data_IF_563742097230
#
_entry.id   IF_563742097230
#
_cell.length_a   1.000
_cell.length_b   1.000
_cell.length_c   1.000
_cell.angle_alpha   90.00
_cell.angle_beta   90.00
_cell.angle_gamma   90.00
#
_symmetry.space_group_name_H-M   'P 1'
#
loop_
_entity.id
_entity.type
_entity.pdbx_description
1 polymer ?
#
# COMPACT_ATOMS: atom_id res chain seq x y z
N UNK A 1 -10.31 -10.40 13.90
CA UNK A 1 -8.79 -10.86 13.75
C UNK A 1 -8.29 -9.40 12.30
N UNK A 2 -7.57 -8.77 12.67
CA UNK A 2 -7.11 -7.67 11.25
C UNK A 2 -5.97 -8.24 10.24
N UNK A 3 -6.05 -8.11 9.21
CA UNK A 3 -5.16 -8.53 8.10
C UNK A 3 -4.35 -7.45 7.57
N UNK A 4 -2.56 -7.68 7.65
CA UNK A 4 -1.73 -6.83 6.73
C UNK A 4 -1.68 -7.68 6.04
N UNK A 5 -1.34 -7.27 4.73
CA UNK A 5 -0.09 -7.42 3.89
C UNK A 5 1.29 -6.58 3.81
N UNK A 6 2.10 -7.88 3.88
CA UNK A 6 3.47 -7.16 3.76
C UNK A 6 4.08 -8.01 3.17
N UNK A 7 4.94 -6.97 2.34
CA UNK A 7 6.12 -7.36 1.08
C UNK A 7 5.97 -7.09 -0.17
N UNK A 8 6.60 -6.62 -1.22
CA UNK A 8 6.86 -6.34 -2.24
C UNK A 8 5.47 -5.44 -3.27
N UNK A 9 5.07 -4.29 -2.26
CA UNK A 9 4.98 -3.18 -2.91
C UNK A 9 5.68 -2.49 -3.45
N UNK A 10 5.53 -2.33 -4.19
CA UNK A 10 6.07 -1.08 -5.26
C UNK A 10 5.31 -0.04 -6.32
N UNK A 11 4.13 -0.05 -5.97
CA UNK A 11 3.52 0.56 -7.25
C UNK A 11 2.01 1.37 -6.19
N UNK A 12 1.28 1.81 -5.99
CA UNK A 12 -0.21 2.55 -6.31
C UNK A 12 -1.15 1.31 -6.42
N UNK A 13 -1.02 0.42 -7.46
CA UNK A 13 -1.88 -0.65 -7.82
C UNK A 13 -1.35 -1.21 -6.91
N UNK A 14 -0.73 -1.76 -6.38
CA UNK A 14 -0.62 -2.68 -5.40
C UNK A 14 -0.96 -2.55 -4.24
N UNK A 15 -1.32 -1.11 -3.71
CA UNK A 15 -2.01 -0.77 -2.12
C UNK A 15 -3.65 -1.04 -2.59
N UNK A 16 -3.86 -0.71 -3.91
CA UNK A 16 -5.06 -0.68 -4.28
C UNK A 16 -5.63 -2.09 -4.65
N UNK A 17 -4.65 -2.97 -5.08
CA UNK A 17 -4.97 -4.72 -5.05
C UNK A 17 -5.27 -4.99 -4.09
N UNK A 18 -4.38 -4.83 -2.53
CA UNK A 18 -4.74 -5.01 -1.01
C UNK A 18 -5.72 -4.71 -0.79
N UNK A 19 -6.32 -3.48 -0.81
CA UNK A 19 -7.07 -3.02 -0.18
C UNK A 19 -9.20 -3.55 -0.79
N UNK A 20 -8.69 -4.34 -2.39
CA UNK A 20 -9.71 -5.19 -3.01
C UNK A 20 -9.80 -6.19 -2.10
N UNK A 21 -8.86 -6.77 -1.97
CA UNK A 21 -8.60 -8.38 -1.41
C UNK A 21 -8.93 -8.24 0.05
N UNK A 22 -9.48 -7.35 0.37
CA UNK A 22 -10.36 -6.89 2.31
C UNK A 22 -9.13 -6.84 3.19
N UNK A 23 -7.80 -6.61 2.92
CA UNK A 23 -6.61 -6.54 3.92
C UNK A 23 -7.33 -4.55 4.96
N UNK A 24 -6.81 -5.24 6.14
CA UNK A 24 -6.81 -4.27 7.03
C UNK A 24 -6.08 -3.16 6.88
N UNK A 25 -4.68 -3.36 6.10
CA UNK A 25 -3.89 -2.80 6.30
C UNK A 25 -2.73 -3.32 5.03
N UNK A 26 -1.87 -2.14 4.70
CA UNK A 26 -0.41 -2.63 4.09
C UNK A 26 0.87 -2.37 4.61
N UNK A 27 2.10 -2.71 4.05
CA UNK A 27 3.43 -2.15 4.68
C UNK A 27 4.27 -1.99 3.38
N UNK A 28 4.41 -0.72 3.76
CA UNK A 28 5.23 -0.38 2.10
C UNK A 28 6.75 0.24 3.15
N UNK A 29 7.35 -0.01 2.36
CA UNK A 29 9.21 0.32 2.65
C UNK A 29 9.92 1.09 2.10
N UNK A 30 10.67 -0.13 1.06
CA UNK A 30 11.05 0.48 0.07
C UNK A 30 10.91 1.31 -1.27
N UNK A 31 9.55 1.52 -1.80
CA UNK A 31 9.00 1.94 -2.26
C UNK A 31 9.40 3.24 -2.11
N UNK A 32 8.70 3.59 -0.93
CA UNK A 32 8.66 4.99 -0.44
C UNK A 32 9.98 5.48 0.09
N UNK A 33 11.23 4.57 0.49
CA UNK A 33 12.52 5.35 0.23
C UNK A 33 12.96 5.52 -1.10
N UNK A 34 12.96 5.12 -2.19
CA UNK A 34 12.72 5.24 -3.58
C UNK A 34 12.65 6.10 -3.84
N UNK A 35 11.63 6.94 -3.52
CA UNK A 35 10.30 7.95 -3.99
C UNK A 35 9.59 7.48 -5.36
N UNK A 36 9.27 6.22 -5.25
CA UNK A 36 8.16 5.47 -6.35
C UNK A 36 6.71 6.20 -6.50
N UNK A 37 6.52 6.13 -5.56
CA UNK A 37 5.23 7.42 -5.00
C UNK A 37 5.24 8.00 -3.77
N UNK A 38 4.39 9.27 -3.16
CA UNK A 38 4.89 9.36 -2.26
C UNK A 38 3.47 8.99 -1.00
N UNK A 39 3.68 9.56 0.12
CA UNK A 39 3.38 8.59 1.40
C UNK A 39 1.47 9.58 0.93
N UNK A 40 1.25 10.56 0.86
CA UNK A 40 0.19 11.26 0.17
C UNK A 40 -0.31 10.37 -0.73
N UNK A 41 -0.49 10.50 -1.97
CA UNK A 41 -0.65 9.18 -2.83
C UNK A 41 -0.88 7.70 -1.72
N UNK A 42 0.10 7.09 -1.84
CA UNK A 42 -0.38 5.61 -1.02
C UNK A 42 -1.53 6.00 0.63
N UNK A 43 -2.16 6.87 0.82
CA UNK A 43 -2.77 7.04 1.47
C UNK A 43 -4.35 7.31 1.01
N UNK A 44 -4.06 8.27 0.01
CA UNK A 44 -5.39 8.56 -0.80
C UNK A 44 -5.54 7.53 -1.39
N UNK A 45 -4.74 6.44 -1.89
CA UNK A 45 -5.21 5.01 -2.51
C UNK A 45 -5.73 4.32 -1.52
N UNK A 46 -4.95 3.83 -0.14
CA UNK A 46 -5.83 2.99 0.56
C UNK A 46 -6.91 3.32 1.09
N UNK A 47 -7.72 4.92 0.99
CA UNK A 47 -8.61 5.28 1.65
C UNK A 47 -9.90 5.38 0.58
N UNK A 48 -9.28 5.58 -0.75
CA UNK A 48 -10.22 5.23 -2.01
C UNK A 48 -11.16 4.20 -2.03
#
# INVERSE_FOLDING_TARGET
MKLQASGGVGSLDDIAAVRDLGCDGVIVGRALYEGRFTLEAALETATA
#
